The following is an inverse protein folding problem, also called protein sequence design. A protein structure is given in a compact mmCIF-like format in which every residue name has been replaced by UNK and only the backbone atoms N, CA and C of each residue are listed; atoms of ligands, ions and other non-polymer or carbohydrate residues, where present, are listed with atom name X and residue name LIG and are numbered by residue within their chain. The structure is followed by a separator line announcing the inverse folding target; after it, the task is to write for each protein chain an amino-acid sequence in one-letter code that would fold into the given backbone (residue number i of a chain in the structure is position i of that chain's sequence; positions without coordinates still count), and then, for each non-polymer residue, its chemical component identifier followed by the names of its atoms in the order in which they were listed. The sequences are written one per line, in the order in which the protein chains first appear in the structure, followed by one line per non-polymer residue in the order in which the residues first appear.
data_IF_437744015230
#
_entry.id   IF_437744015230
#
_cell.length_a   1.000
_cell.length_b   1.000
_cell.length_c   1.000
_cell.angle_alpha   90.00
_cell.angle_beta   90.00
_cell.angle_gamma   90.00
#
_symmetry.space_group_name_H-M   'P 1'
#
loop_
_entity.id
_entity.type
_entity.pdbx_description
1 polymer ?
#
# COMPACT_ATOMS: atom_id res chain seq x y z
N UNK A 1 17.32 -11.78 39.59
CA UNK A 1 16.87 -11.64 38.03
C UNK A 1 17.48 -10.98 37.00
N UNK A 2 18.97 -10.63 37.18
CA UNK A 2 19.87 -10.47 36.12
C UNK A 2 19.67 -11.15 34.77
N UNK A 3 20.19 -12.15 35.15
CA UNK A 3 20.70 -13.95 33.77
C UNK A 3 19.35 -13.70 32.99
N UNK A 4 18.24 -13.64 33.01
CA UNK A 4 16.89 -13.81 32.69
C UNK A 4 16.68 -12.97 31.00
N UNK A 5 16.66 -11.61 31.45
CA UNK A 5 16.58 -10.89 30.19
C UNK A 5 18.21 -11.25 29.37
N UNK A 6 19.02 -11.62 29.88
CA UNK A 6 20.56 -11.39 29.13
C UNK A 6 20.67 -12.99 28.07
N UNK A 7 19.67 -14.03 28.55
CA UNK A 7 19.44 -15.34 28.30
C UNK A 7 18.27 -14.43 27.06
N UNK A 8 17.19 -14.35 27.64
CA UNK A 8 16.14 -13.73 26.32
C UNK A 8 16.85 -12.74 25.20
N UNK A 9 17.34 -12.05 25.86
CA UNK A 9 18.07 -11.09 24.58
C UNK A 9 19.22 -12.17 23.51
N UNK A 10 19.68 -12.91 23.89
CA UNK A 10 20.78 -13.97 23.11
C UNK A 10 20.22 -14.96 22.49
N UNK A 11 18.97 -15.43 22.74
CA UNK A 11 18.06 -16.41 22.34
C UNK A 11 16.65 -15.89 20.70
N UNK A 12 16.99 -14.17 21.27
CA UNK A 12 16.40 -13.58 19.90
C UNK A 12 16.99 -13.07 18.79
N UNK A 13 18.76 -12.98 19.70
CA UNK A 13 19.22 -12.45 18.53
C UNK A 13 19.82 -13.61 17.35
N UNK A 14 19.94 -14.69 18.05
CA UNK A 14 19.95 -16.00 17.44
C UNK A 14 18.78 -16.53 16.22
N UNK A 15 17.28 -16.30 16.94
CA UNK A 15 16.27 -16.46 16.42
C UNK A 15 16.53 -15.63 14.94
N UNK A 16 16.84 -14.24 15.13
CA UNK A 16 16.99 -13.14 13.83
C UNK A 16 18.18 -13.40 13.09
N UNK A 17 19.19 -13.76 13.64
CA UNK A 17 19.97 -14.19 12.77
C UNK A 17 19.62 -15.60 11.78
N UNK A 18 19.25 -16.56 12.01
CA UNK A 18 18.52 -17.66 11.43
C UNK A 18 17.66 -17.49 10.59
N UNK A 19 16.92 -16.11 10.60
CA UNK A 19 15.77 -15.92 9.66
C UNK A 19 16.45 -14.83 8.34
N UNK A 20 17.60 -15.09 7.86
CA UNK A 20 18.19 -14.64 6.99
C UNK A 20 17.78 -15.21 5.87
N UNK A 21 17.11 -14.19 4.94
CA UNK A 21 17.01 -15.07 3.67
C UNK A 21 15.48 -15.00 3.64
N UNK A 22 14.72 -15.00 4.72
CA UNK A 22 13.02 -15.53 4.82
C UNK A 22 12.05 -14.74 4.71
N UNK A 23 12.67 -13.31 5.24
CA UNK A 23 11.96 -12.06 5.21
C UNK A 23 11.62 -11.30 4.02
N UNK A 24 10.71 -11.02 3.67
CA UNK A 24 9.87 -10.46 2.78
C UNK A 24 9.92 -8.87 2.85
N UNK A 25 10.65 -7.55 2.53
CA UNK A 25 10.59 -6.55 2.87
C UNK A 25 9.68 -5.83 1.69
N UNK A 26 8.84 -4.78 1.92
CA UNK A 26 8.63 -3.46 0.60
C UNK A 26 8.32 -2.45 1.65
N UNK A 27 8.61 -0.99 0.23
CA UNK A 27 8.87 0.00 1.19
C UNK A 27 7.93 1.04 0.64
N UNK A 28 7.50 2.14 1.09
CA UNK A 28 6.70 3.19 1.05
C UNK A 28 6.92 4.40 0.46
N UNK A 29 7.38 4.89 -0.40
CA UNK A 29 7.39 6.21 -0.81
C UNK A 29 6.42 6.83 -1.32
N UNK A 30 6.80 8.64 -1.14
CA UNK A 30 5.47 9.88 -1.17
C UNK A 30 5.76 10.50 -2.41
N UNK A 31 5.11 11.15 -3.65
CA UNK A 31 5.44 11.68 -4.72
C UNK A 31 6.08 13.30 -3.50
N UNK A 32 7.36 13.59 -4.41
CA UNK A 32 8.41 14.95 -3.71
C UNK A 32 7.48 16.32 -4.06
N UNK A 33 7.36 16.83 -3.60
CA UNK A 33 7.42 18.54 -3.47
C UNK A 33 7.98 19.93 -4.32
N UNK A 34 9.81 19.02 -3.89
CA UNK A 34 10.58 19.74 -4.23
C UNK A 34 11.82 19.34 -4.89
N UNK A 35 12.24 19.83 -5.87
CA UNK A 35 13.51 19.11 -6.48
C UNK A 35 14.97 18.52 -5.65
N UNK A 36 14.92 19.10 -4.43
CA UNK A 36 15.76 18.38 -3.72
C UNK A 36 14.74 16.97 -3.03
N UNK A 37 13.96 16.91 -2.51
CA UNK A 37 13.04 15.76 -2.13
C UNK A 37 13.17 14.92 -3.48
N UNK A 38 12.75 15.07 -5.14
CA UNK A 38 12.71 14.19 -5.47
C UNK A 38 13.91 13.53 -5.56
N UNK A 39 15.62 14.36 -5.90
CA UNK A 39 16.92 13.77 -5.73
C UNK A 39 16.87 12.85 -4.54
N UNK A 40 16.60 13.32 -3.64
CA UNK A 40 16.61 12.35 -2.02
C UNK A 40 15.71 10.70 -2.28
N UNK A 41 14.53 10.98 -3.23
CA UNK A 41 13.25 9.76 -3.54
C UNK A 41 14.30 9.14 -4.26
N UNK A 42 14.94 9.40 -5.40
CA UNK A 42 15.37 9.01 -6.21
C UNK A 42 17.05 7.97 -5.78
N UNK A 43 17.90 8.56 -5.05
CA UNK A 43 18.55 8.23 -4.15
C UNK A 43 18.48 6.97 -3.12
N UNK A 44 17.27 7.41 -2.61
CA UNK A 44 16.61 6.12 -1.80
C UNK A 44 16.20 4.88 -2.27
N UNK A 45 15.73 5.13 -3.38
CA UNK A 45 15.19 3.99 -4.52
C UNK A 45 16.25 3.51 -4.75
N UNK A 46 17.50 4.07 -5.46
CA UNK A 46 18.47 3.10 -5.84
C UNK A 46 19.13 2.26 -4.86
N UNK A 47 19.41 2.69 -3.89
CA UNK A 47 19.97 2.26 -2.42
C UNK A 47 18.76 0.99 -1.87
N UNK A 48 17.95 1.20 -2.05
CA UNK A 48 16.71 0.27 -1.49
C UNK A 48 16.26 -0.70 -2.69
N UNK A 49 16.51 -0.77 -3.62
CA UNK A 49 16.66 -1.43 -4.66
C UNK A 49 17.30 -2.70 -4.32
N UNK A 50 18.40 -2.59 -4.37
CA UNK A 50 19.48 -3.64 -3.88
C UNK A 50 18.93 -4.74 -2.88
N UNK A 51 18.10 -4.06 -2.47
CA UNK A 51 17.34 -5.27 -1.26
C UNK A 51 16.63 -6.31 -2.01
N UNK A 52 16.25 -6.14 -3.05
CA UNK A 52 15.51 -6.46 -3.83
C UNK A 52 13.87 -6.92 -2.88
N UNK A 53 12.90 -5.81 -2.55
CA UNK A 53 11.88 -5.65 -1.90
C UNK A 53 10.82 -6.42 -2.90
N UNK A 54 9.28 -7.06 -2.34
CA UNK A 54 8.93 -7.53 -3.19
C UNK A 54 7.90 -6.92 -3.89
N UNK A 55 8.01 -5.59 -3.71
CA UNK A 55 7.05 -5.03 -4.26
C UNK A 55 7.65 -3.46 -3.40
N UNK A 56 7.61 -2.18 -4.21
CA UNK A 56 7.45 -1.00 -3.65
C UNK A 56 6.03 -0.15 -3.74
N UNK A 57 5.96 0.81 -3.05
CA UNK A 57 4.59 1.36 -3.36
C UNK A 57 4.85 2.87 -3.17
N UNK A 58 3.94 3.92 -3.89
CA UNK A 58 3.74 4.80 -3.60
C UNK A 58 1.98 5.48 -3.63
N UNK A 59 2.53 6.43 -2.62
CA UNK A 59 1.22 6.88 -1.92
C UNK A 59 0.79 7.84 -3.05
N UNK A 60 -0.94 8.00 -2.73
CA UNK A 60 -1.27 8.83 -3.55
C UNK A 60 -2.03 10.07 -2.64
N UNK A 61 -1.62 11.30 -3.20
CA UNK A 61 -2.18 12.41 -2.59
C UNK A 61 -3.85 12.60 -3.19
N UNK A 62 -4.94 12.91 -2.33
CA UNK A 62 -6.35 13.45 -3.05
C UNK A 62 -6.28 14.91 -3.96
N UNK A 63 -5.37 15.51 -3.52
CA UNK A 63 -5.59 16.66 -5.15
C UNK A 63 -5.17 16.10 -6.39
N UNK A 64 -5.70 16.48 -7.27
CA UNK A 64 -5.71 16.21 -8.60
C UNK A 64 -4.47 16.43 -9.16
N UNK A 65 -3.48 17.41 -8.96
CA UNK A 65 -2.13 17.43 -9.13
C UNK A 65 -0.77 15.96 -8.42
N UNK A 66 -1.56 15.65 -7.27
CA UNK A 66 -0.66 14.55 -6.90
C UNK A 66 -1.02 13.22 -7.85
N UNK A 67 -1.59 13.04 -8.31
CA UNK A 67 -1.80 11.56 -9.06
C UNK A 67 -1.34 11.70 -10.09
N UNK A 68 -1.31 12.78 -10.97
CA UNK A 68 0.20 12.40 -12.06
C UNK A 68 1.42 12.01 -11.98
N UNK A 69 1.86 12.49 -10.40
CA UNK A 69 3.35 12.53 -9.91
C UNK A 69 3.21 11.06 -9.33
N UNK A 70 2.32 10.44 -8.50
CA UNK A 70 1.92 9.01 -8.34
C UNK A 70 2.60 8.40 -9.35
N UNK A 71 1.67 8.47 -10.28
CA UNK A 71 2.02 8.06 -12.09
C UNK A 71 3.16 7.79 -12.85
N UNK A 72 3.90 8.87 -12.56
CA UNK A 72 5.19 9.62 -13.21
C UNK A 72 6.13 8.84 -12.27
N UNK A 73 6.09 8.64 -10.93
CA UNK A 73 7.12 7.91 -9.75
C UNK A 73 6.88 6.74 -10.16
N UNK A 74 5.90 5.59 -10.53
CA UNK A 74 5.40 4.43 -10.30
C UNK A 74 6.12 4.44 -11.75
N UNK A 75 6.32 4.65 -12.95
CA UNK A 75 6.75 4.60 -14.45
C UNK A 75 8.08 4.50 -14.22
N UNK A 76 8.57 5.40 -13.61
CA UNK A 76 10.17 5.47 -13.36
C UNK A 76 10.64 4.86 -12.37
N UNK A 77 10.10 4.41 -11.05
CA UNK A 77 10.46 2.62 -10.59
C UNK A 77 10.53 1.64 -11.49
N UNK A 78 9.84 1.51 -12.09
CA UNK A 78 9.94 0.57 -13.09
C UNK A 78 10.58 0.36 -14.00
N UNK A 79 10.48 1.42 -14.59
CA UNK A 79 11.84 1.52 -16.01
C UNK A 79 13.22 1.68 -15.64
N UNK A 80 13.42 2.14 -13.89
CA UNK A 80 14.75 2.02 -13.47
C UNK A 80 14.66 1.14 -12.69
N UNK A 81 14.58 0.39 -12.32
CA UNK A 81 14.64 -0.74 -11.29
C UNK A 81 14.76 -1.81 -12.09
N UNK A 82 12.92 -2.44 -12.77
CA UNK A 82 12.32 -3.39 -13.08
C UNK A 82 11.78 -3.66 -11.87
N UNK A 83 11.63 -3.19 -10.64
CA UNK A 83 10.88 -3.85 -9.55
C UNK A 83 9.03 -3.66 -9.83
N UNK A 84 8.49 -4.18 -9.00
CA UNK A 84 7.53 -4.52 -8.86
C UNK A 84 6.78 -3.37 -8.30
N UNK A 85 6.14 -1.94 -8.67
CA UNK A 85 5.76 -0.55 -8.24
C UNK A 85 4.08 -0.39 -8.24
N UNK A 86 3.64 -0.43 -7.02
CA UNK A 86 2.41 -0.58 -7.06
C UNK A 86 1.95 0.98 -6.15
N UNK A 87 1.00 1.94 -7.26
CA UNK A 87 0.73 2.97 -6.60
C UNK A 87 -0.51 2.55 -5.70
N UNK A 88 -0.98 3.89 -4.87
CA UNK A 88 -1.53 4.01 -4.33
C UNK A 88 -3.03 4.46 -4.72
N UNK A 89 -3.90 3.95 -4.52
CA UNK A 89 -5.47 4.46 -5.17
C UNK A 89 -6.75 5.11 -4.13
N UNK A 90 -7.18 6.00 -4.21
CA UNK A 90 -7.93 6.65 -3.40
C UNK A 90 -9.51 6.48 -3.85
N UNK A 91 -10.78 6.69 -3.44
CA UNK A 91 -11.79 5.99 -4.11
C UNK A 91 -12.75 7.31 -3.75
N UNK A 92 -11.91 8.69 -2.59
CA UNK A 92 -12.68 9.68 -2.21
C UNK A 92 -12.58 10.70 -3.11
N UNK A 93 -12.31 11.38 -4.25
CA UNK A 93 -11.78 12.06 -4.93
C UNK A 93 -11.98 11.82 -6.45
N UNK A 94 -12.33 10.68 -6.93
CA UNK A 94 -12.63 9.83 -7.94
C UNK A 94 -14.31 9.28 -8.41
N UNK A 95 -14.50 10.00 -9.47
CA UNK A 95 -16.15 8.49 -9.90
C UNK A 95 -15.88 7.13 -9.96
N UNK A 96 -17.01 6.32 -9.73
CA UNK A 96 -16.59 5.20 -10.15
C UNK A 96 -15.72 4.83 -11.61
N UNK A 97 -16.55 5.80 -13.03
CA UNK A 97 -15.87 5.78 -13.81
C UNK A 97 -14.41 6.11 -14.41
N UNK A 98 -14.30 7.26 -13.78
CA UNK A 98 -12.56 7.68 -13.34
C UNK A 98 -11.83 6.65 -12.61
N UNK A 99 -11.99 5.60 -11.85
CA UNK A 99 -11.42 5.01 -10.80
C UNK A 99 -11.24 3.65 -12.05
N UNK A 100 -12.32 3.07 -13.32
CA UNK A 100 -12.19 2.02 -13.79
C UNK A 100 -11.61 2.49 -15.22
N UNK A 101 -11.40 4.21 -15.55
CA UNK A 101 -10.38 4.17 -15.87
C UNK A 101 -8.71 4.48 -15.62
N UNK A 102 -8.68 4.67 -14.73
CA UNK A 102 -7.25 4.42 -14.27
C UNK A 102 -6.69 3.40 -14.07
N UNK A 103 -7.85 2.51 -13.03
CA UNK A 103 -7.24 1.10 -13.18
C UNK A 103 -7.24 0.59 -14.63
N UNK A 104 -7.79 0.69 -15.64
CA UNK A 104 -7.50 0.08 -17.21
C UNK A 104 -6.17 0.68 -17.68
N UNK A 105 -5.79 1.97 -17.74
CA UNK A 105 -4.47 2.37 -17.82
C UNK A 105 -3.35 1.60 -17.13
N UNK A 106 -3.19 2.02 -15.72
CA UNK A 106 -2.85 0.94 -14.64
C UNK A 106 -2.34 -0.21 -15.62
N UNK A 107 -3.59 -1.07 -15.34
CA UNK A 107 -3.24 -2.50 -16.14
C UNK A 107 -2.72 -2.30 -17.69
N UNK A 108 -3.07 -1.43 -18.53
CA UNK A 108 -2.17 -1.46 -19.79
C UNK A 108 -0.67 -1.51 -19.88
N UNK A 109 -0.24 -0.30 -18.99
CA UNK A 109 1.32 0.01 -18.38
C UNK A 109 1.59 -1.24 -17.79
N UNK A 110 0.78 -2.43 -17.59
CA UNK A 110 1.37 -3.34 -17.12
C UNK A 110 1.63 -3.35 -15.57
N UNK A 111 0.77 -2.41 -14.86
CA UNK A 111 0.89 -2.10 -13.08
C UNK A 111 -0.19 -3.60 -12.64
N UNK A 112 0.17 -4.47 -12.06
CA UNK A 112 -0.96 -5.42 -11.82
C UNK A 112 -1.08 -5.50 -10.17
N UNK A 113 -0.41 -4.76 -9.40
CA UNK A 113 -0.74 -4.36 -8.10
C UNK A 113 -0.85 -2.51 -7.58
N UNK A 114 -2.08 -3.01 -6.63
CA UNK A 114 -2.73 -1.73 -6.45
C UNK A 114 -3.01 -2.09 -4.85
N UNK A 115 -2.59 -0.34 -4.07
CA UNK A 115 -2.67 -0.52 -3.31
C UNK A 115 -4.33 0.23 -2.59
N UNK A 116 -5.60 -0.06 -2.67
CA UNK A 116 -7.06 0.22 -2.48
C UNK A 116 -7.08 0.96 -1.24
N UNK A 117 -7.18 2.23 -1.30
CA UNK A 117 -7.74 2.79 0.08
C UNK A 117 -8.96 3.13 -0.54
N UNK A 118 -9.83 3.79 1.06
CA UNK A 118 -10.97 4.96 0.81
C UNK A 118 -10.68 6.46 0.69
N UNK A 119 -9.44 6.98 1.15
CA UNK A 119 -8.89 8.35 1.19
C UNK A 119 -9.62 8.76 2.59
N UNK A 120 -8.71 10.00 3.17
CA UNK A 120 -9.22 10.90 4.07
C UNK A 120 -10.43 11.76 3.86
N UNK A 121 -11.12 12.31 4.72
CA UNK A 121 -12.54 13.17 4.47
C UNK A 121 -12.11 14.28 4.65
N UNK A 122 -12.41 14.96 3.73
CA UNK A 122 -11.99 16.73 4.19
C UNK A 122 -12.47 17.23 5.40
N UNK A 123 -12.39 17.85 5.81
CA UNK A 123 -13.08 18.88 6.75
C UNK A 123 -14.63 19.07 6.88
N UNK A 124 -15.29 18.78 7.06
CA UNK A 124 -16.98 19.26 7.57
C UNK A 124 -17.44 18.41 6.01
N UNK A 125 -17.10 17.00 5.42
CA UNK A 125 -17.56 16.00 4.39
C UNK A 125 -18.92 15.57 5.30
N UNK A 126 -19.66 15.19 4.86
CA UNK A 126 -20.62 14.04 5.47
C UNK A 126 -20.10 12.77 5.11
N UNK A 127 -21.26 11.86 5.49
CA UNK A 127 -20.46 10.48 4.97
C UNK A 127 -20.35 10.11 3.52
N UNK A 128 -19.12 9.05 3.81
CA UNK A 128 -18.46 8.82 2.52
C UNK A 128 -19.64 8.03 1.60
N UNK A 129 -19.35 8.38 0.30
CA UNK A 129 -20.29 7.44 -0.80
C UNK A 129 -19.18 6.41 -1.27
N UNK A 130 -18.28 5.97 -1.16
CA UNK A 130 -17.74 4.66 -1.17
C UNK A 130 -16.26 3.94 -0.27
N UNK A 131 -16.51 2.91 0.19
CA UNK A 131 -15.68 2.70 0.95
C UNK A 131 -14.20 1.84 0.40
N UNK A 132 -13.17 1.41 0.88
CA UNK A 132 -12.10 0.60 0.37
C UNK A 132 -12.55 -0.86 -0.48
N UNK A 133 -13.80 -1.26 0.56
CA UNK A 133 -14.06 -2.65 0.13
C UNK A 133 -14.98 -2.10 -1.21
N UNK A 134 -15.52 -1.55 -1.58
CA UNK A 134 -16.17 -0.87 -3.20
C UNK A 134 -15.09 -0.85 -4.14
N UNK A 135 -14.13 -0.32 -3.86
CA UNK A 135 -12.65 -0.13 -4.78
C UNK A 135 -12.53 -0.99 -4.92
N UNK A 136 -12.03 -1.91 -4.02
CA UNK A 136 -11.50 -3.54 -4.42
C UNK A 136 -12.42 -4.07 -5.17
N UNK A 137 -13.73 -4.31 -5.13
CA UNK A 137 -14.71 -4.73 -6.00
C UNK A 137 -14.35 -4.07 -7.30
N UNK A 138 -14.58 -2.74 -6.98
CA UNK A 138 -14.58 -2.01 -8.82
C UNK A 138 -13.47 -2.55 -9.46
N UNK A 139 -11.82 -2.60 -8.63
CA UNK A 139 -10.81 -2.75 -9.06
C UNK A 139 -10.91 -4.28 -9.81
N UNK A 140 -11.34 -5.40 -9.15
CA UNK A 140 -11.27 -6.69 -9.63
C UNK A 140 -12.38 -7.12 -10.73
N UNK A 141 -12.87 -6.29 -10.63
CA UNK A 141 -14.34 -6.17 -11.99
C UNK A 141 -12.87 -5.71 -13.52
N UNK A 142 -12.68 -4.60 -13.10
CA UNK A 142 -11.87 -3.92 -14.32
C UNK A 142 -10.83 -5.24 -14.65
N UNK A 143 -10.01 -5.82 -13.68
CA UNK A 143 -9.25 -6.84 -13.96
C UNK A 143 -8.60 -7.74 -13.04
N UNK A 144 -7.99 -8.40 -13.02
CA UNK A 144 -7.36 -9.59 -12.01
C UNK A 144 -5.64 -8.97 -11.28
N UNK A 145 -6.10 -7.92 -10.51
CA UNK A 145 -5.00 -7.15 -9.86
C UNK A 145 -4.66 -8.13 -8.50
N UNK A 146 -3.54 -7.62 -8.17
CA UNK A 146 -3.01 -7.93 -6.78
C UNK A 146 -3.45 -6.73 -5.64
N UNK A 147 -3.94 -6.99 -5.22
CA UNK A 147 -4.71 -5.76 -4.20
C UNK A 147 -4.74 -5.65 -2.54
N UNK A 148 -3.42 -4.72 -2.10
CA UNK A 148 -3.41 -4.36 -0.71
C UNK A 148 -4.31 -3.30 -0.59
N UNK A 149 -4.64 -3.70 0.75
CA UNK A 149 -5.66 -2.66 1.39
C UNK A 149 -5.08 -2.49 3.42
N UNK A 150 -5.37 -1.45 3.43
CA UNK A 150 -5.11 -1.02 4.88
C UNK A 150 -5.77 -1.89 6.27
N UNK A 151 -4.98 -2.02 7.06
CA UNK A 151 -5.95 -2.34 8.73
C UNK A 151 -5.23 -1.80 9.79
N UNK A 152 -5.78 -1.43 10.90
CA UNK A 152 -5.58 -0.93 11.87
C UNK A 152 -5.38 -1.90 13.32
N UNK A 153 -4.25 -2.19 13.73
CA UNK A 153 -4.26 -2.75 14.76
C UNK A 153 -4.72 -1.87 16.07
N UNK A 154 -5.53 -0.95 15.97
CA UNK A 154 -5.89 0.33 17.41
C UNK A 154 -7.14 0.84 16.92
N UNK A 155 -7.71 -0.26 16.28
CA UNK A 155 -8.87 0.57 15.47
C UNK A 155 -8.93 1.67 14.55
N UNK A 156 -9.37 2.14 13.28
CA UNK A 156 -9.23 3.06 12.47
C UNK A 156 -10.60 4.17 13.17
N UNK A 157 -9.61 5.41 13.31
CA UNK A 157 -10.74 6.20 13.73
C UNK A 157 -12.29 6.73 13.73
N UNK A 158 -12.29 6.19 12.07
CA UNK A 158 -14.00 6.08 11.60
C UNK A 158 -14.71 5.13 12.32
N UNK A 159 -13.90 4.21 12.67
CA UNK A 159 -15.07 2.82 13.19
C UNK A 159 -16.05 2.92 14.03
N UNK A 160 -16.89 2.31 14.36
CA UNK A 160 -18.30 2.33 15.49
C UNK A 160 -17.62 1.45 16.28
N UNK A 161 -17.02 0.32 16.36
CA UNK A 161 -16.11 -0.11 17.47
C UNK A 161 -15.03 -1.06 16.49
N UNK A 162 -14.13 -1.73 17.70
CA UNK A 162 -12.99 -2.80 16.95
C UNK A 162 -14.18 -3.68 16.32
N UNK A 163 -15.08 -4.48 16.79
CA UNK A 163 -15.93 -5.62 15.97
C UNK A 163 -16.42 -5.19 14.57
N UNK A 164 -16.59 -3.91 14.61
CA UNK A 164 -16.73 -3.05 13.03
C UNK A 164 -15.97 -2.98 12.13
N UNK A 165 -14.98 -2.31 13.06
CA UNK A 165 -13.37 -2.49 12.31
C UNK A 165 -12.97 -3.79 11.00
N UNK A 166 -13.15 -4.70 12.20
CA UNK A 166 -12.56 -6.39 11.87
C UNK A 166 -13.39 -6.62 11.02
N UNK A 167 -14.55 -6.50 11.17
CA UNK A 167 -15.52 -7.00 10.19
C UNK A 167 -15.81 -6.27 8.88
N UNK A 168 -15.07 -5.23 8.75
CA UNK A 168 -15.04 -4.39 7.47
C UNK A 168 -14.33 -4.96 6.27
N UNK A 169 -15.03 -5.75 4.79
CA UNK A 169 -14.38 -6.59 3.93
C UNK A 169 -13.32 -6.17 3.49
N UNK A 170 -12.54 -5.12 3.77
CA UNK A 170 -11.20 -4.53 3.49
C UNK A 170 -10.65 -5.40 4.39
N UNK A 171 -10.85 -5.40 5.58
CA UNK A 171 -10.10 -5.86 6.84
C UNK A 171 -10.23 -7.68 6.52
N UNK A 172 -11.50 -8.36 6.39
CA UNK A 172 -11.77 -9.51 5.78
C UNK A 172 -11.17 -10.08 4.56
N UNK A 173 -10.73 -9.66 4.05
CA UNK A 173 -10.41 -9.91 2.60
C UNK A 173 -9.13 -11.09 2.61
N UNK A 174 -8.34 -10.56 3.52
CA UNK A 174 -7.35 -12.11 4.09
C UNK A 174 -7.53 -12.85 4.86
N UNK A 175 -8.86 -12.74 5.79
CA UNK A 175 -9.35 -13.95 6.17
C UNK A 175 -9.88 -15.34 5.93
N UNK A 176 -10.23 -15.25 4.57
CA UNK A 176 -11.57 -15.47 3.30
C UNK A 176 -10.60 -16.22 2.01
N UNK A 177 -9.44 -15.80 1.86
CA UNK A 177 -9.29 -16.60 0.26
C UNK A 177 -7.79 -17.03 0.52
N UNK A 178 -7.76 -17.57 -0.79
CA UNK A 178 -6.04 -18.43 -0.72
C UNK A 178 -4.89 -17.25 -0.99
N UNK A 179 -3.96 -17.64 -0.16
CA UNK A 179 -2.55 -17.00 -0.23
C UNK A 179 -2.20 -16.31 -1.00
N UNK A 180 -2.64 -15.98 -2.33
CA UNK A 180 -2.11 -14.85 -3.47
C UNK A 180 -3.11 -13.73 -3.20
N UNK A 181 -4.35 -13.98 -3.17
CA UNK A 181 -4.63 -12.30 -3.79
C UNK A 181 -5.18 -10.93 -2.54
N UNK A 182 -4.59 -10.75 -1.45
CA UNK A 182 -4.76 -9.37 -0.69
C UNK A 182 -3.12 -9.68 0.12
N UNK A 183 -3.02 -8.60 0.32
CA UNK A 183 -1.49 -8.44 1.53
C UNK A 183 -1.81 -7.26 1.93
N UNK A 184 -1.75 -7.10 3.21
CA UNK A 184 -2.19 -5.99 4.44
C UNK A 184 -1.24 -5.10 4.33
N UNK A 185 -1.12 -3.64 4.41
CA UNK A 185 -0.13 -2.52 4.63
C UNK A 185 -0.56 -2.31 6.01
N UNK A 186 0.50 -2.58 6.82
CA UNK A 186 0.59 -1.95 8.58
C UNK A 186 0.98 -0.66 8.73
#
# INVERSE_FOLDING_TARGET
MSFFHASQRDALNQSLAEVQGQINVSFEFFPPRTSEMEQTLWNSIDRLSSLKPKFVSVTYGANSGERDRTHSIIKGIKDRTGLEAAPHLTCIDATPDELRTIARDYWNNGIRHIVALRGDLPPGSGKPEMYASDLVTLLKEVADFDISVAAYPEVSPGAKSAQADLLQPETQSRCRSQPRDYSVLL
#
